data_IF_418118117012
#
_entry.id   IF_418118117012
#
_cell.length_a   1.000
_cell.length_b   1.000
_cell.length_c   1.000
_cell.angle_alpha   90.00
_cell.angle_beta   90.00
_cell.angle_gamma   90.00
#
_symmetry.space_group_name_H-M   'P 1'
#
loop_
_entity.id
_entity.type
_entity.pdbx_description
1 polymer ?
#
# COMPACT_ATOMS: atom_id res chain seq x y z
N UNK A 1 -28.94 -19.02 47.34
CA UNK A 1 -27.30 -18.75 47.52
C UNK A 1 -26.38 -19.51 45.93
N UNK A 2 -26.29 -20.57 46.11
CA UNK A 2 -25.53 -21.08 45.27
C UNK A 2 -25.60 -21.09 43.90
N UNK A 3 -27.02 -21.04 43.41
CA UNK A 3 -27.31 -20.84 42.23
C UNK A 3 -27.07 -19.14 41.49
N UNK A 4 -27.17 -17.90 42.55
CA UNK A 4 -26.94 -16.91 42.09
C UNK A 4 -25.34 -16.78 41.85
N UNK A 5 -24.16 -17.33 42.49
CA UNK A 5 -23.04 -17.03 42.49
C UNK A 5 -22.54 -18.13 41.36
N UNK A 6 -23.20 -18.98 40.68
CA UNK A 6 -23.11 -19.41 39.67
C UNK A 6 -23.42 -19.07 38.01
N UNK A 7 -25.01 -18.37 38.27
CA UNK A 7 -25.38 -17.30 37.18
C UNK A 7 -24.24 -16.32 36.78
N UNK A 8 -23.46 -15.71 37.96
CA UNK A 8 -22.51 -14.64 38.15
C UNK A 8 -20.95 -15.04 37.71
N UNK A 9 -20.93 -16.02 37.90
CA UNK A 9 -19.68 -16.45 37.27
C UNK A 9 -19.79 -17.21 35.71
N UNK A 10 -20.87 -17.50 35.10
CA UNK A 10 -21.00 -17.48 34.01
C UNK A 10 -21.01 -16.38 33.19
N UNK A 11 -21.90 -15.39 33.74
CA UNK A 11 -21.88 -14.00 33.34
C UNK A 11 -20.31 -13.07 33.22
N UNK A 12 -19.47 -13.69 33.69
CA UNK A 12 -18.42 -13.28 33.65
C UNK A 12 -17.37 -13.74 32.90
N UNK A 13 -17.62 -15.10 32.30
CA UNK A 13 -16.89 -15.71 31.36
C UNK A 13 -17.66 -15.67 29.69
N UNK A 14 -18.81 -14.63 29.67
CA UNK A 14 -19.18 -14.54 28.25
C UNK A 14 -18.63 -13.24 27.93
N UNK A 15 -18.24 -12.36 28.77
CA UNK A 15 -17.88 -10.82 28.54
C UNK A 15 -16.35 -10.74 28.04
N UNK A 16 -16.00 -12.14 28.06
CA UNK A 16 -14.44 -11.75 27.14
C UNK A 16 -14.98 -12.07 25.38
N UNK A 17 -15.81 -11.55 24.80
CA UNK A 17 -15.60 -11.41 23.50
C UNK A 17 -14.09 -10.57 23.09
N UNK A 18 -13.07 -11.32 22.28
CA UNK A 18 -12.12 -10.48 21.48
C UNK A 18 -12.55 -9.21 20.98
N UNK A 19 -12.61 -8.10 21.14
CA UNK A 19 -12.55 -7.04 20.23
C UNK A 19 -12.17 -7.40 18.98
N UNK A 20 -12.67 -7.73 18.03
CA UNK A 20 -12.45 -7.90 16.57
C UNK A 20 -12.08 -6.25 16.21
N UNK A 21 -10.20 -5.79 16.12
CA UNK A 21 -10.04 -4.85 15.73
C UNK A 21 -10.58 -4.09 14.48
N UNK A 22 -11.68 -3.26 14.24
CA UNK A 22 -12.40 -2.84 13.52
C UNK A 22 -11.11 -2.29 12.11
N UNK A 23 -10.18 -2.35 11.90
CA UNK A 23 -8.81 -1.73 10.94
C UNK A 23 -8.20 -3.37 10.92
N UNK A 24 -8.14 -3.59 9.85
CA UNK A 24 -7.01 -4.60 9.45
C UNK A 24 -5.82 -3.56 9.39
N UNK A 25 -5.12 -3.73 10.23
CA UNK A 25 -3.70 -3.35 10.27
C UNK A 25 -2.87 -4.82 9.47
N UNK A 26 -1.81 -4.74 8.79
CA UNK A 26 -0.98 -5.22 7.85
C UNK A 26 -0.19 -5.77 9.11
N UNK A 27 -0.35 -7.28 9.23
CA UNK A 27 0.24 -8.32 10.64
C UNK A 27 1.84 -7.76 10.31
N UNK A 28 2.42 -6.93 11.48
CA UNK A 28 3.80 -6.75 11.62
C UNK A 28 4.21 -8.33 12.67
N UNK A 29 5.00 -9.16 11.96
CA UNK A 29 5.05 -10.41 11.95
C UNK A 29 6.56 -10.34 11.53
N UNK A 30 7.26 -10.13 13.22
CA UNK A 30 8.73 -10.08 13.67
C UNK A 30 9.04 -8.81 13.89
N UNK A 31 8.75 -8.17 14.82
CA UNK A 31 9.95 -7.93 15.66
C UNK A 31 10.95 -8.48 15.88
N UNK A 32 11.80 -8.92 14.83
CA UNK A 32 13.36 -9.67 15.01
C UNK A 32 13.47 -8.10 16.17
N UNK A 33 14.54 -8.93 16.87
CA UNK A 33 15.10 -8.02 18.31
C UNK A 33 16.40 -7.45 17.28
N UNK A 34 16.32 -6.56 16.24
CA UNK A 34 17.01 -6.42 15.15
C UNK A 34 18.05 -5.04 16.02
N UNK A 35 19.23 -5.47 16.71
CA UNK A 35 19.96 -4.56 17.11
C UNK A 35 20.82 -4.43 16.20
N UNK A 36 20.98 -2.76 15.76
CA UNK A 36 22.24 -2.67 14.81
C UNK A 36 23.59 -2.19 15.38
N UNK A 37 24.74 -2.81 15.34
CA UNK A 37 25.52 -2.25 16.06
C UNK A 37 26.45 -1.55 15.20
N UNK A 38 26.42 -1.25 14.03
CA UNK A 38 26.77 -0.21 13.00
C UNK A 38 26.09 -0.14 12.19
N UNK A 39 25.81 1.63 11.97
CA UNK A 39 24.74 1.78 10.35
C UNK A 39 25.95 2.26 9.51
N UNK A 40 26.20 1.88 8.52
CA UNK A 40 27.17 2.35 7.51
C UNK A 40 26.07 2.96 6.59
N UNK A 41 26.38 4.26 6.09
CA UNK A 41 25.67 5.22 4.99
C UNK A 41 26.20 5.16 4.10
N UNK A 42 26.03 4.95 2.78
CA UNK A 42 26.74 5.23 1.66
C UNK A 42 26.04 5.90 0.63
N UNK A 43 26.64 6.51 -0.30
CA UNK A 43 26.12 7.60 -1.54
C UNK A 43 26.17 6.45 -2.53
N UNK A 44 24.99 6.18 -3.67
CA UNK A 44 24.89 5.59 -4.67
C UNK A 44 24.62 6.73 -5.73
N UNK A 45 25.17 7.27 -6.70
CA UNK A 45 24.90 7.68 -7.75
C UNK A 45 24.07 7.28 -9.13
N UNK A 46 23.08 7.05 -9.27
CA UNK A 46 22.33 6.66 -10.59
C UNK A 46 23.17 7.43 -11.18
N UNK A 47 22.90 6.63 -12.40
CA UNK A 47 22.82 6.97 -14.36
C UNK A 47 21.84 8.05 -14.59
N UNK A 48 21.97 9.18 -15.26
CA UNK A 48 20.78 10.02 -15.60
C UNK A 48 19.90 9.95 -16.25
N UNK A 49 18.92 9.84 -16.04
CA UNK A 49 17.56 9.82 -16.71
C UNK A 49 16.46 11.33 -17.04
N UNK A 50 15.94 10.94 -17.97
CA UNK A 50 15.01 12.14 -18.18
C UNK A 50 13.51 11.58 -17.39
N UNK A 51 13.53 12.62 -16.33
CA UNK A 51 12.11 12.20 -15.68
C UNK A 51 11.56 14.08 -15.65
N UNK A 52 10.32 13.56 -14.95
CA UNK A 52 9.05 14.64 -15.00
C UNK A 52 9.72 15.58 -13.10
N UNK A 53 10.36 14.80 -12.76
CA UNK A 53 11.02 14.87 -11.63
C UNK A 53 9.81 14.48 -10.31
N UNK A 54 8.90 13.97 -10.76
CA UNK A 54 7.68 13.19 -9.60
C UNK A 54 7.62 11.89 -9.85
N UNK A 55 8.52 11.48 -8.49
CA UNK A 55 8.55 10.08 -8.88
C UNK A 55 8.86 9.11 -7.68
N UNK A 56 8.58 7.77 -7.31
CA UNK A 56 9.33 7.14 -5.88
C UNK A 56 10.80 6.10 -6.42
N UNK A 57 11.68 5.93 -5.25
CA UNK A 57 12.15 4.98 -5.86
C UNK A 57 12.02 4.03 -4.24
N UNK A 58 12.47 2.60 -4.93
CA UNK A 58 11.89 1.51 -3.86
C UNK A 58 12.88 0.38 -4.68
N UNK A 59 12.87 -0.92 -4.36
CA UNK A 59 13.68 -1.88 -4.50
C UNK A 59 12.49 -3.13 -4.99
N UNK A 60 12.91 -3.41 -6.30
CA UNK A 60 12.25 -4.55 -6.76
C UNK A 60 12.35 -6.20 -5.82
N UNK A 61 11.82 -6.63 -6.07
CA UNK A 61 11.90 -8.30 -5.65
C UNK A 61 13.21 -8.58 -6.39
N UNK A 62 13.49 -8.41 -7.54
CA UNK A 62 15.10 -9.36 -7.97
C UNK A 62 15.90 -7.98 -7.65
N UNK A 63 16.16 -6.79 -6.56
CA UNK A 63 17.37 -6.50 -5.91
C UNK A 63 17.63 -5.32 -6.31
N UNK A 64 17.11 -4.78 -7.86
CA UNK A 64 17.43 -3.71 -8.48
C UNK A 64 16.77 -2.86 -7.95
N UNK A 65 17.37 -1.30 -8.38
CA UNK A 65 16.77 -0.01 -8.03
C UNK A 65 15.90 0.34 -8.90
N UNK A 66 14.69 0.62 -8.43
CA UNK A 66 13.97 1.60 -9.34
C UNK A 66 13.51 2.45 -9.06
N UNK A 67 13.62 3.47 -10.18
CA UNK A 67 12.56 4.64 -10.22
C UNK A 67 11.53 4.88 -10.85
N UNK A 68 10.02 5.21 -10.12
CA UNK A 68 8.53 5.01 -10.90
C UNK A 68 8.54 6.63 -11.18
N UNK A 69 8.46 7.06 -12.28
CA UNK A 69 8.34 8.31 -12.58
C UNK A 69 6.42 8.45 -12.75
N UNK A 70 6.22 9.38 -11.47
CA UNK A 70 4.39 9.22 -11.40
C UNK A 70 3.74 9.92 -12.29
N UNK A 71 4.06 10.61 -13.42
CA UNK A 71 3.68 11.30 -14.25
C UNK A 71 3.70 10.85 -15.72
N UNK A 72 5.23 10.33 -15.91
CA UNK A 72 5.21 9.80 -17.06
C UNK A 72 4.93 7.97 -16.89
N UNK A 73 4.43 7.87 -15.97
CA UNK A 73 4.46 6.11 -15.53
C UNK A 73 5.15 5.48 -16.33
N UNK A 74 6.74 5.79 -15.98
CA UNK A 74 8.04 4.81 -16.33
C UNK A 74 8.73 4.58 -15.35
N UNK A 75 8.88 2.82 -15.37
CA UNK A 75 9.47 2.11 -14.62
C UNK A 75 10.72 1.88 -15.02
N UNK A 76 12.31 2.85 -14.58
CA UNK A 76 13.56 2.83 -14.72
C UNK A 76 14.19 1.93 -13.51
N UNK A 77 14.83 1.20 -13.97
CA UNK A 77 15.51 -0.59 -13.59
C UNK A 77 17.27 0.32 -13.61
N UNK A 78 17.90 0.18 -12.18
CA UNK A 78 19.08 0.53 -12.18
C UNK A 78 19.93 -0.86 -11.26
N UNK A 79 20.86 -1.04 -11.09
CA UNK A 79 21.83 -1.85 -10.71
C UNK A 79 21.97 -1.75 -9.66
N UNK A 80 22.48 -2.56 -8.71
CA UNK A 80 23.16 -1.61 -7.52
C UNK A 80 23.95 -0.97 -7.71
N UNK A 81 25.00 -0.89 -8.60
CA UNK A 81 25.82 0.21 -8.74
C UNK A 81 25.33 1.44 -9.43
N UNK A 82 24.16 1.43 -9.91
CA UNK A 82 23.71 2.60 -9.87
C UNK A 82 23.69 2.79 -11.70
N UNK A 83 24.11 1.69 -12.20
CA UNK A 83 24.24 2.05 -14.04
C UNK A 83 22.37 1.45 -14.36
N UNK A 84 22.26 2.32 -15.26
CA UNK A 84 20.80 2.28 -16.16
C UNK A 84 20.96 0.61 -16.67
N UNK A 85 19.57 0.05 -16.51
CA UNK A 85 19.46 -1.56 -16.78
C UNK A 85 18.84 -1.28 -17.75
N UNK A 86 17.25 -0.60 -17.66
CA UNK A 86 15.95 -0.46 -18.55
C UNK A 86 14.90 0.43 -18.29
N UNK A 87 14.17 0.59 -18.79
CA UNK A 87 13.28 1.29 -18.41
C UNK A 87 11.61 0.64 -19.61
N UNK A 88 10.89 0.88 -18.61
CA UNK A 88 9.81 -0.05 -18.80
C UNK A 88 7.95 0.95 -19.01
N UNK A 89 7.34 0.55 -19.77
CA UNK A 89 5.90 1.46 -19.42
C UNK A 89 6.17 3.01 -19.67
N UNK A 90 4.84 3.38 -20.05
CA UNK A 90 4.70 4.48 -20.59
C UNK A 90 2.91 4.96 -20.66
N UNK A 91 2.70 6.18 -21.06
CA UNK A 91 1.76 6.21 -21.38
C UNK A 91 1.00 5.84 -22.65
N UNK A 92 0.02 4.86 -22.91
CA UNK A 92 -0.66 5.05 -23.87
C UNK A 92 -1.78 3.18 -23.87
N UNK A 93 -2.16 3.24 -24.61
CA UNK A 93 -3.34 1.44 -25.11
C UNK A 93 -2.25 0.27 -25.04
N UNK A 94 -0.90 0.49 -25.89
CA UNK A 94 -0.40 -0.54 -25.82
C UNK A 94 -0.50 -1.68 -24.53
N UNK A 95 -0.03 -2.99 -25.10
CA UNK A 95 0.22 -3.92 -23.83
C UNK A 95 1.21 -3.82 -22.66
N UNK A 96 2.45 -2.80 -23.19
CA UNK A 96 3.42 -2.06 -22.34
C UNK A 96 3.46 -0.80 -21.74
N UNK A 97 1.50 -0.65 -22.04
CA UNK A 97 1.95 0.63 -21.38
C UNK A 97 0.19 0.66 -20.45
N UNK A 98 0.59 1.96 -20.21
CA UNK A 98 -1.02 2.58 -19.34
C UNK A 98 -1.68 3.33 -19.58
N UNK A 99 -2.83 3.39 -19.14
CA UNK A 99 -3.74 4.47 -19.33
C UNK A 99 -4.51 5.10 -17.95
N UNK A 100 -3.56 4.37 -16.66
CA UNK A 100 -3.75 5.57 -15.37
C UNK A 100 -3.51 7.22 -15.05
N UNK A 101 -2.99 7.86 -16.62
CA UNK A 101 -2.91 9.04 -16.35
C UNK A 101 -1.68 9.80 -15.22
N UNK A 102 -1.84 9.33 -14.16
CA UNK A 102 -0.64 9.97 -13.54
C UNK A 102 -0.92 8.55 -12.10
N UNK A 103 0.12 8.22 -11.44
CA UNK A 103 0.08 7.04 -10.54
C UNK A 103 -0.04 7.82 -9.58
N UNK A 104 -1.03 7.39 -8.81
CA UNK A 104 -1.31 7.70 -7.28
C UNK A 104 -0.35 6.87 -6.10
N UNK A 105 -0.34 5.45 -6.17
CA UNK A 105 0.21 4.77 -5.43
C UNK A 105 0.67 3.87 -6.36
N UNK A 106 1.73 2.88 -5.69
CA UNK A 106 2.09 1.66 -6.98
C UNK A 106 3.02 0.59 -6.03
N UNK A 107 3.06 -0.45 -6.32
CA UNK A 107 3.78 -1.29 -4.99
C UNK A 107 3.94 -2.58 -6.24
N UNK A 108 5.52 -3.32 -5.90
CA UNK A 108 5.48 -4.36 -6.43
C UNK A 108 4.73 -5.42 -5.84
N UNK A 109 4.59 -6.75 -6.05
CA UNK A 109 4.17 -8.07 -5.58
C UNK A 109 5.55 -8.87 -5.36
N UNK A 110 6.06 -9.83 -4.54
CA UNK A 110 7.07 -10.60 -4.05
C UNK A 110 7.30 -11.27 -5.13
N UNK A 111 6.47 -11.47 -6.25
CA UNK A 111 6.32 -12.54 -7.25
C UNK A 111 6.87 -11.52 -8.76
N UNK A 112 6.98 -10.39 -8.13
CA UNK A 112 7.34 -9.45 -9.56
C UNK A 112 6.03 -8.50 -10.73
N UNK A 113 5.06 -8.58 -9.96
CA UNK A 113 3.81 -7.88 -10.95
C UNK A 113 4.04 -6.39 -9.95
N UNK A 114 3.46 -5.55 -10.64
CA UNK A 114 3.51 -4.07 -10.43
C UNK A 114 2.32 -3.93 -10.51
N UNK A 115 1.55 -3.28 -9.24
CA UNK A 115 -0.28 -2.82 -9.27
C UNK A 115 0.58 -1.23 -9.43
N UNK A 116 -0.08 -0.43 -10.71
CA UNK A 116 -0.23 1.30 -10.67
C UNK A 116 -1.51 1.40 -10.19
N UNK A 117 -1.83 2.03 -9.49
CA UNK A 117 -2.91 2.89 -9.40
C UNK A 117 -3.48 4.40 -9.44
N UNK A 118 -4.43 4.87 -10.01
CA UNK A 118 -4.87 6.38 -10.43
C UNK A 118 -5.71 6.94 -9.73
N UNK A 119 -5.72 8.30 -9.97
CA UNK A 119 -6.63 8.79 -8.79
C UNK A 119 -7.87 8.46 -8.85
N UNK A 120 -8.55 8.35 -9.98
CA UNK A 120 -9.62 7.72 -9.85
C UNK A 120 -9.80 6.34 -9.60
N UNK A 121 -9.33 6.18 -8.89
CA UNK A 121 -9.20 4.65 -8.65
C UNK A 121 -9.29 3.42 -9.21
N UNK A 122 -8.89 3.65 -10.50
CA UNK A 122 -8.37 2.69 -11.74
C UNK A 122 -6.96 2.33 -11.56
N UNK A 123 -7.04 0.64 -11.04
CA UNK A 123 -6.03 0.02 -10.87
C UNK A 123 -5.33 -1.34 -12.18
N UNK A 124 -3.79 -0.80 -12.77
CA UNK A 124 -3.63 -1.56 -13.41
C UNK A 124 -3.00 -2.63 -12.94
N UNK A 125 -2.68 -3.77 -13.16
CA UNK A 125 -1.82 -5.03 -12.85
C UNK A 125 -0.64 -5.12 -13.86
N UNK A 126 0.29 -5.25 -13.70
CA UNK A 126 1.22 -5.77 -14.75
C UNK A 126 1.56 -7.07 -14.63
N UNK A 127 2.29 -7.84 -15.02
CA UNK A 127 2.90 -9.22 -14.70
C UNK A 127 4.40 -8.59 -14.62
N UNK A 128 5.52 -9.66 -14.43
CA UNK A 128 6.54 -9.59 -14.10
C UNK A 128 7.03 -9.04 -15.59
N UNK A 129 6.77 -9.13 -16.93
CA UNK A 129 7.06 -8.52 -17.99
C UNK A 129 6.66 -7.01 -18.47
N UNK A 130 6.21 -6.68 -17.14
CA UNK A 130 5.62 -5.41 -17.88
C UNK A 130 4.40 -5.33 -18.70
N UNK A 131 3.43 -6.62 -19.05
CA UNK A 131 2.66 -6.46 -19.67
C UNK A 131 1.58 -6.17 -18.73
N UNK A 132 0.22 -5.38 -19.31
CA UNK A 132 -1.23 -5.34 -18.99
C UNK A 132 -1.97 -6.52 -18.47
N UNK A 133 -1.89 -7.14 -17.45
CA UNK A 133 -2.75 -8.65 -16.95
C UNK A 133 -4.30 -7.89 -16.89
N UNK A 134 -4.70 -7.04 -15.99
CA UNK A 134 -5.65 -6.89 -14.94
C UNK A 134 -5.62 -4.68 -15.03
N UNK A 135 -6.85 -4.91 -15.45
CA UNK A 135 -7.29 -3.55 -15.38
C UNK A 135 -8.88 -3.80 -14.47
N UNK A 136 -8.97 -2.82 -13.55
CA UNK A 136 -10.52 -2.89 -12.70
C UNK A 136 -10.47 -1.37 -11.84
N UNK A 137 -11.67 -1.28 -11.29
CA UNK A 137 -11.68 -0.10 -9.96
C UNK A 137 -11.91 -0.67 -9.14
N UNK A 138 -11.20 0.39 -7.86
CA UNK A 138 -11.59 -0.05 -6.79
C UNK A 138 -13.23 0.58 -6.14
N UNK A 139 -13.92 -0.37 -6.15
CA UNK A 139 -15.09 0.08 -5.41
C UNK A 139 -15.37 0.15 -3.64
N UNK A 140 -16.17 1.38 -3.31
CA UNK A 140 -16.27 1.65 -2.07
C UNK A 140 -17.77 1.10 -1.21
N UNK A 141 -17.68 0.53 -0.75
CA UNK A 141 -19.11 0.03 -0.16
C UNK A 141 -19.65 0.91 1.40
N UNK A 142 -20.84 1.46 1.10
CA UNK A 142 -21.72 2.14 2.47
C UNK A 142 -21.95 0.29 3.28
N UNK A 143 -21.65 0.42 4.43
CA UNK A 143 -21.87 -0.70 5.72
C UNK A 143 -22.74 0.07 7.12
N UNK A 144 -23.54 -1.02 7.75
CA UNK A 144 -24.08 -0.32 8.67
C UNK A 144 -23.56 0.41 9.92
N UNK A 145 -22.02 -0.33 10.15
CA UNK A 145 -20.78 -0.02 11.21
C UNK A 145 -19.67 0.63 10.52
N UNK A 146 -20.02 2.18 10.74
CA UNK A 146 -18.61 3.17 10.39
C UNK A 146 -17.45 2.77 9.91
N UNK A 147 -16.89 2.36 10.70
CA UNK A 147 -15.35 1.85 10.69
C UNK A 147 -15.37 0.27 9.63
N UNK A 148 -16.73 -0.26 9.02
CA UNK A 148 -16.07 -1.29 8.05
C UNK A 148 -16.87 -0.52 7.33
N UNK A 149 -16.87 0.39 7.16
CA UNK A 149 -17.73 1.00 5.92
C UNK A 149 -16.63 2.03 5.17
N UNK A 150 -16.11 1.40 4.00
CA UNK A 150 -15.02 2.04 2.85
C UNK A 150 -15.44 3.16 2.52
N UNK A 151 -16.98 3.49 2.29
CA UNK A 151 -17.05 5.00 2.09
C UNK A 151 -16.75 6.58 3.24
N UNK A 152 -16.97 5.57 4.69
CA UNK A 152 -16.52 6.29 5.26
C UNK A 152 -14.90 7.25 5.53
N UNK A 153 -14.31 6.58 4.64
CA UNK A 153 -12.82 7.19 4.52
C UNK A 153 -12.33 7.63 2.72
N UNK A 154 -11.11 8.29 3.00
CA UNK A 154 -10.82 9.24 1.76
C UNK A 154 -9.51 8.68 1.93
N UNK A 155 -8.74 8.70 0.47
CA UNK A 155 -7.60 8.38 0.61
C UNK A 155 -6.68 9.70 0.54
N UNK A 156 -5.55 9.71 1.32
CA UNK A 156 -4.68 10.41 1.43
C UNK A 156 -4.23 10.97 0.06
N UNK A 157 -4.79 11.31 -0.92
CA UNK A 157 -3.83 11.74 -2.45
C UNK A 157 -2.23 12.27 -2.54
N UNK A 158 -2.37 12.98 -1.47
CA UNK A 158 -0.97 13.98 -1.40
C UNK A 158 0.38 13.39 -1.01
N UNK A 159 -0.22 11.79 -0.15
CA UNK A 159 0.80 11.39 0.68
C UNK A 159 0.58 9.51 0.33
N UNK A 160 0.02 9.27 -0.99
CA UNK A 160 -0.63 8.05 -0.84
C UNK A 160 0.43 7.06 -1.06
N UNK A 161 0.53 5.87 -0.11
CA UNK A 161 1.30 4.74 0.17
C UNK A 161 0.60 3.84 0.14
N UNK A 162 1.19 2.69 -0.88
CA UNK A 162 1.03 1.50 -1.32
C UNK A 162 2.14 0.51 -0.85
N UNK A 163 1.30 -0.35 0.34
CA UNK A 163 2.14 -1.84 0.01
C UNK A 163 0.92 -3.33 -0.26
N UNK A 164 1.99 -3.89 -0.49
CA UNK A 164 1.80 -4.93 -0.57
C UNK A 164 2.22 -5.79 0.61
N UNK A 165 1.31 -6.53 1.08
CA UNK A 165 1.10 -7.99 2.53
C UNK A 165 0.78 -9.25 1.85
N UNK A 166 1.19 -10.67 2.03
CA UNK A 166 0.30 -11.48 1.17
C UNK A 166 -0.65 -11.17 0.08
N UNK A 167 -1.16 -11.25 0.10
CA UNK A 167 -2.16 -11.90 -1.17
C UNK A 167 -3.25 -10.08 -1.14
N UNK A 168 -2.87 -9.13 -0.38
CA UNK A 168 -3.52 -7.88 -0.29
C UNK A 168 -2.66 -6.83 -0.85
N UNK A 169 -3.12 -5.55 -1.19
CA UNK A 169 -2.67 -4.46 -1.23
C UNK A 169 -3.52 -3.46 -0.01
N UNK A 170 -2.63 -2.74 0.59
CA UNK A 170 -2.83 -1.88 1.82
C UNK A 170 -2.50 -0.32 1.50
N UNK A 171 -3.68 0.44 1.42
CA UNK A 171 -3.66 1.56 1.37
C UNK A 171 -3.65 2.73 2.22
N UNK A 172 -3.26 3.85 2.76
CA UNK A 172 -3.43 4.86 3.65
C UNK A 172 -4.47 5.73 3.32
N UNK A 173 -5.26 5.67 4.19
CA UNK A 173 -6.86 6.59 4.33
C UNK A 173 -6.91 7.22 5.81
N UNK A 174 -8.00 8.11 5.57
CA UNK A 174 -8.34 8.81 6.60
C UNK A 174 -9.72 9.21 6.26
N UNK A 175 -10.60 9.55 7.69
CA UNK A 175 -11.57 10.25 7.51
C UNK A 175 -11.47 11.49 8.45
N UNK A 176 -12.37 12.27 7.85
CA UNK A 176 -13.07 13.20 8.49
C UNK A 176 -14.45 13.46 9.39
N UNK A 177 -15.03 12.07 9.01
CA UNK A 177 -16.38 11.50 10.13
C UNK A 177 -16.25 12.05 11.75
N UNK A 178 -17.04 12.77 12.16
CA UNK A 178 -16.41 13.63 13.57
C UNK A 178 -16.58 12.41 14.66
N UNK A 179 -17.16 10.95 14.50
CA UNK A 179 -16.61 9.64 15.36
C UNK A 179 -15.37 9.63 15.81
N UNK A 180 -14.69 9.80 14.48
CA UNK A 180 -12.86 9.91 14.45
C UNK A 180 -12.31 11.05 14.62
N UNK A 181 -12.56 12.12 15.11
CA UNK A 181 -11.56 13.19 15.64
C UNK A 181 -11.72 13.22 16.76
N UNK A 182 -10.92 12.59 17.28
CA UNK A 182 -10.45 12.58 18.65
C UNK A 182 -10.09 13.91 19.54
N UNK A 183 -9.42 14.76 18.93
CA UNK A 183 -8.65 15.88 19.00
C UNK A 183 -9.93 17.16 19.11
N UNK A 184 -10.90 16.98 19.27
CA UNK A 184 -12.01 17.91 19.46
C UNK A 184 -12.96 17.82 21.03
N UNK A 185 -12.21 17.33 21.66
CA UNK A 185 -12.61 17.41 23.26
C UNK A 185 -11.32 16.90 24.27
N UNK A 186 -10.68 18.13 23.96
CA UNK A 186 -9.72 18.55 24.98
C UNK A 186 -9.67 20.10 25.14
#
# INVERSE_FOLDING_TARGET
MKLIIFLFSFLLIVGCGKRQDAFSCAKVFNVKDVKYDNLVLQTLLLDSINTSSFGESCISPSGDIVFIDKHFCTVTFFDTCGHLKSTHLGLGGGPSETQVGRIAAQSFLPTGELLLMGYNLDVHLFNPNFMLDKVFLVNREKRSNLVESSMTYTNQYNDMVCRNYGDCFYMNVYSEHPEFNYLEET
#
